data_IF_009770275996
#
_entry.id   IF_009770275996
#
_cell.length_a   1.000
_cell.length_b   1.000
_cell.length_c   1.000
_cell.angle_alpha   90.00
_cell.angle_beta   90.00
_cell.angle_gamma   90.00
#
_symmetry.space_group_name_H-M   'P 1'
#
loop_
_entity.id
_entity.type
_entity.pdbx_description
1 polymer ?
#
# COMPACT_ATOMS: atom_id res chain seq x y z
N UNK A 1 -17.29 0.87 -0.15
CA UNK A 1 -16.50 1.60 0.92
C UNK A 1 -18.00 1.59 2.68
N UNK A 2 -18.71 2.45 1.95
CA UNK A 2 -19.23 2.84 3.38
C UNK A 2 -20.24 1.99 3.69
N UNK A 3 -20.48 0.86 2.54
CA UNK A 3 -21.72 0.21 3.57
C UNK A 3 -21.42 -1.12 4.35
N UNK A 4 -19.95 -1.12 3.91
CA UNK A 4 -18.51 -2.07 4.52
C UNK A 4 -18.72 -1.82 6.24
N UNK A 5 -18.05 -0.46 5.63
CA UNK A 5 -17.76 0.31 7.32
C UNK A 5 -18.80 0.01 8.06
N UNK A 6 -20.17 0.64 7.94
CA UNK A 6 -21.32 0.19 8.25
C UNK A 6 -22.10 -1.10 8.57
N UNK A 7 -21.30 -1.90 8.45
CA UNK A 7 -21.58 -3.17 8.38
C UNK A 7 -20.80 -3.96 9.64
N UNK A 8 -19.62 -3.14 9.92
CA UNK A 8 -18.55 -3.47 11.37
C UNK A 8 -17.12 -4.50 10.03
N UNK A 9 -17.07 -4.27 8.82
CA UNK A 9 -15.88 -4.81 8.04
C UNK A 9 -15.00 -3.10 7.71
N UNK A 10 -13.81 -3.48 7.95
CA UNK A 10 -12.67 -3.04 7.42
C UNK A 10 -12.24 -3.00 6.10
N UNK A 11 -12.81 -2.22 4.89
CA UNK A 11 -12.61 -2.91 3.44
C UNK A 11 -10.95 -2.59 3.22
N UNK A 12 -9.95 -3.35 2.66
CA UNK A 12 -8.48 -3.50 2.34
C UNK A 12 -8.68 -3.24 0.71
N UNK A 13 -8.26 -1.61 0.33
CA UNK A 13 -8.22 -1.86 -1.45
C UNK A 13 -7.04 -2.07 -1.74
N UNK A 14 -7.09 -3.63 -1.88
CA UNK A 14 -5.87 -4.03 -2.68
C UNK A 14 -5.77 -3.52 -3.73
N UNK A 15 -3.70 -3.46 -4.23
CA UNK A 15 -3.44 -3.51 -5.53
C UNK A 15 -3.67 -1.84 -6.06
N UNK A 16 -3.90 -0.77 -4.89
CA UNK A 16 -4.46 0.16 -5.03
C UNK A 16 -4.26 0.93 -6.56
N UNK A 17 -3.23 0.57 -7.19
CA UNK A 17 -2.13 1.49 -7.90
C UNK A 17 -3.06 1.41 -9.68
N UNK A 18 -3.58 -0.23 -9.62
CA UNK A 18 -4.00 -0.21 -10.51
C UNK A 18 -5.51 0.36 -10.79
N UNK A 19 -5.98 1.04 -9.90
CA UNK A 19 -7.35 1.67 -10.03
C UNK A 19 -6.76 2.88 -10.33
N UNK A 20 -7.02 3.58 -11.68
CA UNK A 20 -7.10 5.07 -12.26
C UNK A 20 -8.07 5.42 -11.81
N UNK A 21 -9.05 5.35 -10.63
CA UNK A 21 -10.05 6.56 -10.18
C UNK A 21 -9.33 6.79 -9.21
N UNK A 22 -8.62 6.47 -8.52
CA UNK A 22 -7.89 6.36 -7.31
C UNK A 22 -6.15 7.86 -7.47
N UNK A 23 -6.33 7.89 -8.78
CA UNK A 23 -5.37 8.58 -9.10
C UNK A 23 -5.38 10.24 -9.15
N UNK A 24 -6.99 10.52 -8.96
CA UNK A 24 -7.58 11.58 -9.24
C UNK A 24 -7.82 12.38 -7.86
N UNK A 25 -7.40 14.05 -8.24
CA UNK A 25 -7.91 14.87 -6.34
C UNK A 25 -7.44 13.81 -5.66
N UNK A 26 -8.18 13.90 -4.27
CA UNK A 26 -7.54 13.47 -2.81
C UNK A 26 -8.55 12.04 -2.32
N UNK A 27 -8.72 11.22 -3.86
CA UNK A 27 -9.66 10.04 -3.86
C UNK A 27 -8.95 9.10 -2.69
N UNK A 28 -7.66 8.65 -2.86
CA UNK A 28 -7.36 7.97 -1.77
C UNK A 28 -7.37 8.35 -0.26
N UNK A 29 -7.21 9.64 -0.05
CA UNK A 29 -7.59 10.51 1.30
C UNK A 29 -9.10 10.52 1.89
N UNK A 30 -10.26 10.25 0.89
CA UNK A 30 -11.32 10.29 0.92
C UNK A 30 -11.86 8.71 1.46
N UNK A 31 -11.68 7.69 0.75
CA UNK A 31 -11.44 6.25 1.21
C UNK A 31 -10.35 5.99 2.93
N UNK A 32 -9.52 6.77 3.33
CA UNK A 32 -8.77 6.92 4.28
C UNK A 32 -10.18 7.02 5.33
N UNK A 33 -10.55 8.08 5.05
CA UNK A 33 -11.40 8.76 5.93
C UNK A 33 -12.73 8.04 6.25
N UNK A 34 -12.80 6.68 5.18
CA UNK A 34 -14.01 6.09 5.40
C UNK A 34 -13.51 4.68 5.91
N UNK A 35 -12.31 4.73 6.64
CA UNK A 35 -11.72 3.57 7.34
C UNK A 35 -11.40 2.45 6.46
N UNK A 36 -10.88 2.60 4.90
CA UNK A 36 -10.67 1.92 4.25
C UNK A 36 -9.09 1.83 4.43
N UNK A 37 -8.49 0.69 4.22
CA UNK A 37 -6.59 0.34 3.93
C UNK A 37 -6.40 0.54 3.16
N UNK A 38 -5.28 1.01 2.52
CA UNK A 38 -5.34 0.97 0.82
C UNK A 38 -3.20 -0.03 1.21
N UNK A 39 -3.46 -0.98 0.02
CA UNK A 39 -2.88 -2.46 0.14
C UNK A 39 -1.96 -1.50 -1.83
N UNK A 40 -0.56 -1.58 -1.36
CA UNK A 40 0.43 -1.81 -2.67
C UNK A 40 1.38 -2.61 -3.32
N UNK A 41 1.71 -2.81 -4.34
CA UNK A 41 2.23 -3.75 -4.43
C UNK A 41 3.91 -3.76 -5.01
N UNK A 42 5.35 -4.09 -3.97
CA UNK A 42 6.71 -3.53 -3.94
C UNK A 42 6.86 -3.03 -5.51
N UNK A 43 6.59 -4.00 -6.47
CA UNK A 43 6.77 -3.77 -7.82
C UNK A 43 6.34 -2.25 -8.69
N UNK A 44 5.46 -2.18 -8.10
CA UNK A 44 4.83 -0.66 -8.17
C UNK A 44 6.13 0.53 -8.08
N UNK A 45 6.09 0.16 -6.74
CA UNK A 45 7.19 1.29 -6.33
C UNK A 45 8.50 1.40 -6.68
N UNK A 46 9.02 0.29 -7.14
CA UNK A 46 10.12 0.08 -7.81
C UNK A 46 10.48 0.29 -9.09
N UNK A 47 9.48 0.90 -9.56
CA UNK A 47 9.71 1.32 -11.23
C UNK A 47 10.45 2.71 -11.75
N UNK A 48 10.78 2.71 -12.75
CA UNK A 48 11.50 3.75 -13.13
C UNK A 48 11.51 5.17 -12.89
N UNK A 49 12.22 6.00 -12.37
CA UNK A 49 11.75 7.28 -12.17
C UNK A 49 11.28 8.46 -13.28
N UNK A 50 11.01 7.62 -14.57
CA UNK A 50 9.75 7.71 -15.77
C UNK A 50 8.35 7.60 -15.49
N UNK A 51 8.36 6.62 -14.61
CA UNK A 51 7.07 5.89 -14.48
C UNK A 51 6.31 6.59 -13.74
N UNK A 52 4.88 6.79 -14.26
CA UNK A 52 4.03 7.37 -13.61
C UNK A 52 3.37 7.02 -12.06
N UNK A 53 3.25 5.34 -12.46
CA UNK A 53 2.67 4.72 -11.51
C UNK A 53 3.51 5.07 -10.47
N UNK A 54 4.61 4.51 -10.65
CA UNK A 54 5.96 4.28 -9.44
C UNK A 54 5.67 5.97 -9.10
N UNK A 55 6.27 6.90 -9.70
CA UNK A 55 5.84 8.62 -8.95
C UNK A 55 4.69 8.56 -7.73
N UNK A 56 3.29 8.10 -8.04
CA UNK A 56 2.48 8.10 -7.88
C UNK A 56 2.46 7.46 -6.39
N UNK A 57 2.90 5.64 -6.40
CA UNK A 57 2.95 5.09 -5.60
C UNK A 57 3.51 5.52 -4.70
N UNK A 58 4.74 6.04 -4.56
CA UNK A 58 5.92 6.88 -3.63
C UNK A 58 5.54 8.00 -3.31
N UNK A 59 4.08 8.91 -3.70
CA UNK A 59 3.99 10.12 -3.10
C UNK A 59 2.86 10.00 -1.93
N UNK A 60 1.99 8.99 -2.43
CA UNK A 60 1.45 7.72 -1.58
C UNK A 60 1.94 7.52 -0.49
N UNK A 61 3.17 7.02 -0.37
CA UNK A 61 4.15 6.63 0.63
C UNK A 61 4.95 7.66 1.70
N UNK A 62 4.81 8.68 0.83
CA UNK A 62 5.40 10.13 1.27
C UNK A 62 4.94 10.55 2.70
N UNK A 63 3.16 10.39 2.08
CA UNK A 63 2.25 10.77 2.96
C UNK A 63 1.50 9.91 3.97
N UNK A 64 2.00 8.94 3.85
CA UNK A 64 1.31 7.74 4.84
C UNK A 64 -0.35 7.48 4.59
N UNK A 65 -0.02 7.53 3.01
CA UNK A 65 -1.56 7.16 2.79
C UNK A 65 -1.38 4.99 2.72
N UNK A 66 -0.50 4.58 2.58
CA UNK A 66 -0.29 3.03 2.29
C UNK A 66 -0.59 2.25 3.54
N UNK A 67 -0.97 1.60 3.60
CA UNK A 67 -1.34 0.70 5.13
C UNK A 67 -0.48 -0.68 5.14
N UNK A 68 -0.25 -1.46 3.78
CA UNK A 68 -0.12 -2.87 3.70
C UNK A 68 0.74 -2.79 2.08
N UNK A 69 1.77 -3.50 2.45
CA UNK A 69 2.52 -3.86 1.41
C UNK A 69 2.52 -5.27 0.59
N UNK A 70 2.48 -5.65 -0.72
CA UNK A 70 2.18 -6.81 -0.83
C UNK A 70 2.96 -7.18 -2.53
N UNK A 71 3.87 -8.24 -2.29
CA UNK A 71 4.25 -8.64 -3.88
C UNK A 71 3.36 -9.18 -4.72
N UNK A 72 2.11 -9.56 -4.73
CA UNK A 72 1.61 -9.82 -5.35
C UNK A 72 2.27 -10.97 -6.26
N UNK A 73 2.82 -12.04 -5.79
CA UNK A 73 3.28 -13.32 -6.69
C UNK A 73 2.26 -14.66 -6.70
N UNK A 74 2.20 -15.03 -8.08
CA UNK A 74 1.29 -15.76 -8.33
C UNK A 74 2.09 -17.21 -8.49
N UNK A 75 3.69 -17.08 -8.61
CA UNK A 75 4.50 -17.65 -8.98
C UNK A 75 5.40 -18.18 -7.86
N UNK A 76 5.82 -19.27 -7.21
CA UNK A 76 6.85 -19.42 -6.39
C UNK A 76 7.82 -19.65 -7.03
N UNK A 77 8.65 -19.19 -7.74
CA UNK A 77 9.64 -19.98 -9.28
C UNK A 77 10.36 -18.53 -8.69
N UNK A 78 9.87 -17.02 -8.36
CA UNK A 78 10.19 -16.05 -8.92
C UNK A 78 10.72 -14.68 -8.27
N UNK A 79 11.22 -14.66 -8.13
CA UNK A 79 11.77 -13.53 -7.32
C UNK A 79 11.72 -12.71 -7.08
N UNK A 80 12.27 -12.11 -6.88
CA UNK A 80 12.27 -11.05 -6.03
C UNK A 80 12.89 -9.73 -6.09
N UNK A 81 13.45 -9.30 -7.27
CA UNK A 81 14.28 -8.30 -7.70
C UNK A 81 13.44 -6.69 -7.76
N UNK A 82 12.13 -7.05 -8.41
CA UNK A 82 11.26 -5.77 -7.45
C UNK A 82 11.09 -5.46 -6.26
N UNK A 83 10.93 -6.72 -5.72
CA UNK A 83 10.78 -5.78 -4.18
C UNK A 83 12.11 -5.29 -3.67
N UNK A 84 13.34 -6.07 -4.01
CA UNK A 84 14.48 -5.48 -3.39
C UNK A 84 14.64 -3.95 -4.03
N UNK A 85 14.24 -3.56 -5.25
CA UNK A 85 14.41 -2.06 -5.18
C UNK A 85 13.57 -1.48 -4.92
N UNK A 86 12.22 -1.84 -4.54
CA UNK A 86 10.99 -0.77 -3.77
C UNK A 86 11.98 -0.99 -2.33
N UNK A 87 12.11 -1.85 -1.60
CA UNK A 87 13.02 -1.33 -0.04
C UNK A 87 14.09 -1.08 -0.09
N UNK A 88 14.55 -0.82 -1.25
CA UNK A 88 15.47 0.17 -0.88
C UNK A 88 15.62 1.85 -1.40
N UNK A 89 14.51 1.86 -1.97
CA UNK A 89 13.66 3.22 -2.06
C UNK A 89 13.03 3.78 -1.04
N UNK A 90 12.48 2.62 -0.29
CA UNK A 90 11.36 3.14 1.15
C UNK A 90 12.46 3.43 2.02
N UNK A 91 13.42 2.57 2.23
CA UNK A 91 14.48 3.14 3.56
C UNK A 91 15.22 3.91 3.27
N UNK A 92 15.17 4.47 2.43
CA UNK A 92 16.12 5.96 1.61
C UNK A 92 15.25 7.05 2.27
N UNK A 93 13.72 6.47 1.97
CA UNK A 93 12.59 7.65 1.73
C UNK A 93 11.93 8.06 3.02
N UNK A 94 11.65 7.01 3.51
CA UNK A 94 10.66 6.59 4.71
C UNK A 94 10.77 6.41 6.17
N UNK A 95 10.01 7.09 6.57
CA UNK A 95 10.83 6.83 8.21
C UNK A 95 10.56 5.46 8.90
N UNK A 96 11.35 4.94 9.46
CA UNK A 96 11.71 3.17 9.87
C UNK A 96 10.57 3.31 10.66
N UNK A 97 9.80 3.48 11.37
CA UNK A 97 8.33 3.40 11.98
C UNK A 97 7.38 3.01 11.00
N UNK A 98 7.41 3.45 10.46
CA UNK A 98 6.07 3.54 8.93
C UNK A 98 6.87 2.53 8.12
N UNK A 99 7.78 2.62 7.86
CA UNK A 99 7.98 1.17 6.75
C UNK A 99 7.92 -0.10 7.43
N UNK A 100 8.23 -0.24 8.86
CA UNK A 100 7.85 -1.31 9.50
C UNK A 100 6.57 -1.77 10.01
N UNK A 101 5.33 -0.67 9.70
CA UNK A 101 4.37 -0.76 9.78
C UNK A 101 3.50 -1.40 8.36
N UNK A 102 4.21 -1.00 7.94
CA UNK A 102 3.31 -0.92 6.59
C UNK A 102 3.78 -2.72 5.67
N UNK A 103 5.17 -2.84 6.04
CA UNK A 103 5.50 -4.21 5.86
C UNK A 103 5.27 -5.51 6.65
N UNK A 104 5.49 -5.12 8.29
CA UNK A 104 5.48 -5.90 8.78
C UNK A 104 3.82 -6.12 9.91
N UNK A 105 3.98 -4.99 10.36
CA UNK A 105 3.41 -4.84 11.53
C UNK A 105 1.70 -4.92 11.48
N UNK A 106 1.11 -4.16 10.06
CA UNK A 106 -0.10 -4.05 9.98
C UNK A 106 -0.81 -5.52 9.14
N UNK A 107 -0.03 -6.66 8.89
CA UNK A 107 -0.24 -7.29 8.52
C UNK A 107 -0.50 -8.43 9.33
N UNK A 108 0.24 -8.70 10.47
CA UNK A 108 0.05 -8.98 11.89
C UNK A 108 -1.08 -9.04 12.55
N UNK A 109 -1.36 -7.59 12.80
CA UNK A 109 -2.61 -7.53 12.66
C UNK A 109 -3.77 -7.62 12.21
N UNK A 110 -3.86 -7.57 11.02
CA UNK A 110 -4.82 -8.22 10.19
C UNK A 110 -5.06 -9.65 10.71
N UNK A 111 -3.72 -10.75 10.60
CA UNK A 111 -3.89 -12.02 11.11
C UNK A 111 -4.91 -12.47 12.59
N UNK A 112 -4.30 -11.27 13.22
CA UNK A 112 -4.62 -11.21 14.38
C UNK A 112 -5.95 -10.74 14.92
N UNK A 113 -6.58 -10.43 13.83
CA UNK A 113 -7.92 -9.55 13.82
C UNK A 113 -8.04 -8.38 14.51
N UNK A 114 -7.26 -7.73 14.55
CA UNK A 114 -6.52 -6.46 15.33
C UNK A 114 -7.19 -4.83 14.63
N UNK A 115 -7.30 -4.24 14.91
CA UNK A 115 -7.24 -2.73 14.65
C UNK A 115 -6.23 -2.07 14.11
N UNK A 116 -6.25 -1.56 12.70
CA UNK A 116 -4.55 -1.18 12.52
C UNK A 116 -4.88 0.31 12.16
N UNK A 117 -4.19 1.27 13.11
CA UNK A 117 -4.04 2.67 13.06
C UNK A 117 -2.62 2.67 12.45
#
# INVERSE_FOLDING_TARGET
VRNLSRTGYIPVIAHAERYRCLRKGKRVEELIGLDALIQMNYKSVGGSWHDVTAHWCRDNLKKGNVHLMGTDMHNTGNRMPDTKEAMSWMRTHLDRKYLKKITKDNALRITENKIIR
#
